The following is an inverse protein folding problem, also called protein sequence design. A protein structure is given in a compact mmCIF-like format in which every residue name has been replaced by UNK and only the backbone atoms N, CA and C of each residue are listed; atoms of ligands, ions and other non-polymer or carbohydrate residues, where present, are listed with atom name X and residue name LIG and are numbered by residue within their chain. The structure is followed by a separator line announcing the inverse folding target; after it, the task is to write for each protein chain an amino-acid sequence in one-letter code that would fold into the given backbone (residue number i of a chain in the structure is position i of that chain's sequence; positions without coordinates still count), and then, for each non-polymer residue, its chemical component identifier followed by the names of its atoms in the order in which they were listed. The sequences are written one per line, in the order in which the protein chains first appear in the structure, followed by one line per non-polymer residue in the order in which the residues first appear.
data_IF_993789593187
#
_entry.id   IF_993789593187
#
_cell.length_a   1.000
_cell.length_b   1.000
_cell.length_c   1.000
_cell.angle_alpha   90.00
_cell.angle_beta   90.00
_cell.angle_gamma   90.00
#
_symmetry.space_group_name_H-M   'P 1'
#
loop_
_entity.id
_entity.type
_entity.pdbx_description
1 polymer ?
#
# COMPACT_ATOMS: atom_id res chain seq x y z
N UNK A 1 30.09 -30.16 -7.72
CA UNK A 1 29.41 -29.64 -6.49
C UNK A 1 28.62 -28.19 -6.97
N UNK A 2 29.26 -26.81 -7.54
CA UNK A 2 28.84 -25.39 -7.71
C UNK A 2 27.71 -25.85 -8.71
N UNK A 3 27.63 -26.47 -9.50
CA UNK A 3 26.39 -26.93 -10.45
C UNK A 3 25.11 -27.14 -10.02
N UNK A 4 25.01 -27.88 -9.17
CA UNK A 4 24.13 -28.76 -8.61
C UNK A 4 23.31 -27.81 -7.54
N UNK A 5 24.38 -27.52 -7.37
CA UNK A 5 23.72 -26.12 -6.43
C UNK A 5 22.76 -24.87 -6.81
N UNK A 6 23.35 -24.43 -7.94
CA UNK A 6 22.88 -23.54 -8.80
C UNK A 6 21.15 -24.43 -9.61
N UNK A 7 21.26 -25.60 -9.89
CA UNK A 7 20.49 -26.04 -10.61
C UNK A 7 19.03 -26.67 -9.03
N UNK A 8 19.88 -26.53 -8.13
CA UNK A 8 18.83 -27.06 -7.02
C UNK A 8 17.80 -25.54 -6.79
N UNK A 9 18.86 -24.47 -6.18
CA UNK A 9 18.12 -23.03 -6.15
C UNK A 9 17.21 -22.72 -7.08
N UNK A 10 17.46 -22.98 -8.76
CA UNK A 10 16.80 -22.17 -9.69
C UNK A 10 15.34 -23.04 -9.68
N UNK A 11 15.70 -24.80 -9.02
CA UNK A 11 14.46 -25.50 -9.44
C UNK A 11 13.53 -25.49 -8.11
N UNK A 12 13.95 -24.70 -7.18
CA UNK A 12 13.39 -24.02 -5.62
C UNK A 12 12.63 -22.58 -6.07
N UNK A 13 13.03 -21.86 -7.15
CA UNK A 13 12.86 -20.65 -7.48
C UNK A 13 11.16 -20.73 -8.55
N UNK A 14 11.34 -22.12 -9.33
CA UNK A 14 10.32 -22.46 -10.03
C UNK A 14 9.53 -22.81 -9.67
N UNK A 15 9.72 -23.57 -8.26
CA UNK A 15 8.58 -24.52 -7.59
C UNK A 15 7.53 -23.55 -6.99
N UNK A 16 8.58 -22.09 -6.36
CA UNK A 16 7.89 -21.04 -5.70
C UNK A 16 6.90 -20.24 -6.34
N UNK A 17 7.34 -20.40 -7.48
CA UNK A 17 6.49 -19.43 -9.58
C UNK A 17 5.42 -20.21 -9.69
N UNK A 18 4.97 -21.67 -9.84
CA UNK A 18 3.94 -22.34 -10.34
C UNK A 18 2.84 -23.34 -9.92
N UNK A 19 2.79 -23.15 -8.44
CA UNK A 19 1.42 -23.20 -8.32
C UNK A 19 0.64 -22.59 -7.71
N UNK A 20 -0.02 -22.00 -9.16
CA UNK A 20 -1.46 -21.51 -8.89
C UNK A 20 -2.83 -22.62 -9.24
N UNK A 21 -3.16 -23.02 -8.08
CA UNK A 21 -3.69 -23.85 -8.13
C UNK A 21 -5.04 -22.90 -8.71
N UNK A 22 -5.60 -23.14 -9.87
CA UNK A 22 -6.65 -22.44 -10.23
C UNK A 22 -8.09 -23.16 -9.56
N UNK A 23 -8.39 -22.65 -8.07
CA UNK A 23 -10.02 -22.56 -7.83
C UNK A 23 -10.71 -22.07 -8.36
N UNK A 24 -10.87 -22.63 -9.04
CA UNK A 24 -12.66 -22.36 -9.90
C UNK A 24 -13.60 -22.29 -8.53
N UNK A 25 -14.35 -21.17 -9.33
CA UNK A 25 -15.08 -20.22 -7.90
C UNK A 25 -14.98 -19.48 -7.01
N UNK A 26 -13.96 -18.53 -7.60
CA UNK A 26 -14.30 -17.32 -6.21
C UNK A 26 -15.26 -16.70 -6.05
N UNK A 27 -16.13 -16.58 -5.43
CA UNK A 27 -16.83 -15.72 -5.37
C UNK A 27 -16.41 -13.47 -5.55
N UNK A 28 -16.78 -13.51 -6.19
CA UNK A 28 -15.86 -11.59 -6.10
C UNK A 28 -16.52 -11.08 -5.26
N UNK A 29 -15.85 -10.27 -4.24
CA UNK A 29 -15.93 -9.66 -3.26
C UNK A 29 -16.73 -8.14 -3.72
N UNK A 30 -17.61 -7.86 -3.61
CA UNK A 30 -17.96 -6.56 -3.98
C UNK A 30 -16.89 -5.03 -2.95
N UNK A 31 -16.78 -4.07 -3.90
CA UNK A 31 -15.93 -2.99 -3.15
C UNK A 31 -16.73 -2.15 -2.24
N UNK A 32 -16.51 -1.85 -1.36
CA UNK A 32 -16.97 -0.92 -0.34
C UNK A 32 -16.49 0.61 -0.15
N UNK A 33 -17.15 1.79 -1.44
CA UNK A 33 -16.72 2.96 -1.46
C UNK A 33 -16.71 3.76 -0.41
N UNK A 34 -15.89 4.36 0.22
CA UNK A 34 -15.69 5.46 0.84
C UNK A 34 -16.79 6.63 1.36
N UNK A 35 -17.27 7.18 2.58
CA UNK A 35 -18.59 7.49 2.69
C UNK A 35 -17.62 8.66 2.77
N UNK A 36 -16.32 9.43 2.79
CA UNK A 36 -15.75 10.64 2.79
C UNK A 36 -16.04 10.98 1.36
N UNK A 37 -16.68 12.06 0.93
CA UNK A 37 -16.83 12.43 -0.15
C UNK A 37 -15.25 13.20 -1.24
N UNK A 38 -14.84 13.40 -0.25
CA UNK A 38 -12.94 14.11 -0.53
C UNK A 38 -11.91 12.78 -0.66
N UNK A 39 -12.51 11.49 -0.37
CA UNK A 39 -11.69 10.65 -0.61
C UNK A 39 -11.58 9.59 -1.88
N UNK A 40 -11.22 10.65 -2.90
CA UNK A 40 -11.52 9.88 -3.97
C UNK A 40 -10.09 9.62 -4.57
N UNK A 41 -9.66 8.70 -5.82
CA UNK A 41 -8.23 8.01 -6.54
C UNK A 41 -8.16 9.61 -7.42
N UNK A 42 -7.15 9.24 -8.36
CA UNK A 42 -6.35 10.22 -8.97
C UNK A 42 -7.50 10.80 -9.83
N UNK A 43 -7.97 10.51 -10.68
CA UNK A 43 -9.32 11.26 -11.32
C UNK A 43 -10.79 11.65 -10.41
N UNK A 44 -10.88 11.20 -9.40
CA UNK A 44 -11.73 11.90 -8.54
C UNK A 44 -13.16 10.37 -8.27
N UNK A 45 -13.27 9.85 -9.46
CA UNK A 45 -14.09 8.14 -8.44
C UNK A 45 -13.31 8.00 -6.93
N UNK A 46 -14.72 7.63 -6.49
CA UNK A 46 -14.71 6.96 -5.24
C UNK A 46 -13.20 6.29 -4.44
N UNK A 47 -12.27 6.36 -3.68
CA UNK A 47 -11.73 5.67 -3.23
C UNK A 47 -12.77 4.26 -2.32
N UNK A 48 -12.03 2.72 -2.21
CA UNK A 48 -12.90 2.11 -1.68
C UNK A 48 -11.53 1.12 -1.33
N UNK A 49 -12.42 -0.19 -0.55
CA UNK A 49 -11.37 -1.33 0.11
C UNK A 49 -12.65 -2.50 0.05
N UNK A 50 -12.03 -3.73 -0.13
CA UNK A 50 -12.70 -4.77 -0.25
C UNK A 50 -12.51 -5.11 1.61
N UNK A 51 -13.55 -6.00 2.03
CA UNK A 51 -14.02 -6.72 3.53
C UNK A 51 -14.26 -8.03 3.31
N UNK A 52 -13.69 -8.83 3.59
CA UNK A 52 -13.96 -10.19 4.02
C UNK A 52 -13.79 -10.02 5.51
N UNK A 53 -15.42 -10.78 5.78
CA UNK A 53 -15.62 -11.03 7.30
C UNK A 53 -14.50 -11.88 7.61
N UNK A 54 -14.00 -11.51 8.85
CA UNK A 54 -13.93 -13.03 9.62
C UNK A 54 -14.54 -14.04 9.84
N UNK A 55 -13.66 -15.05 10.67
CA UNK A 55 -14.67 -16.00 11.35
C UNK A 55 -14.26 -17.08 12.93
N UNK A 56 -14.95 -17.75 13.22
CA UNK A 56 -14.39 -18.40 14.77
C UNK A 56 -13.65 -17.67 15.48
N UNK A 57 -12.76 -17.95 15.81
CA UNK A 57 -12.11 -17.92 17.07
C UNK A 57 -11.29 -15.76 17.20
N UNK A 58 -11.45 -16.13 15.84
CA UNK A 58 -10.40 -15.36 15.53
C UNK A 58 -11.11 -13.72 14.67
N UNK A 59 -12.01 -13.72 14.52
CA UNK A 59 -13.25 -12.58 15.02
C UNK A 59 -13.10 -11.37 15.60
N UNK A 60 -12.35 -11.40 16.59
CA UNK A 60 -11.49 -9.58 16.75
C UNK A 60 -10.06 -9.49 15.96
N UNK A 61 -9.75 -10.60 15.56
CA UNK A 61 -8.50 -10.12 14.79
C UNK A 61 -8.16 -9.31 13.04
N UNK A 62 -7.64 -8.63 13.27
CA UNK A 62 -7.94 -7.87 11.90
C UNK A 62 -6.44 -7.22 10.80
N UNK A 63 -6.78 -7.75 9.76
CA UNK A 63 -5.38 -7.56 8.70
C UNK A 63 -5.52 -6.36 7.72
N UNK A 64 -5.24 -5.50 7.72
CA UNK A 64 -5.23 -4.23 6.18
C UNK A 64 -4.25 -4.34 5.76
N UNK A 65 -4.80 -4.80 4.39
CA UNK A 65 -3.38 -4.81 3.60
C UNK A 65 -3.79 -3.55 2.55
N UNK A 66 -2.44 -3.05 2.48
CA UNK A 66 -1.81 -1.79 1.45
C UNK A 66 -1.45 -2.86 -0.02
N UNK A 67 -2.08 -2.93 -0.75
CA UNK A 67 -1.38 -3.43 -2.11
C UNK A 67 -0.16 -3.11 -3.19
N UNK A 68 0.46 -3.52 -3.86
CA UNK A 68 1.57 -2.66 -4.69
C UNK A 68 1.03 -2.07 -5.42
N UNK A 69 1.38 -1.31 -6.65
CA UNK A 69 0.99 -0.31 -7.81
C UNK A 69 2.03 0.78 -7.84
N UNK A 70 3.27 0.78 -7.65
CA UNK A 70 3.82 1.48 -7.99
C UNK A 70 3.88 3.30 -8.00
N UNK A 71 3.90 4.10 -8.84
CA UNK A 71 3.80 5.46 -8.69
C UNK A 71 4.10 6.30 -9.48
N UNK A 72 3.68 8.14 -9.38
CA UNK A 72 3.52 8.66 -10.52
C UNK A 72 4.32 9.87 -10.11
N UNK A 73 5.27 10.27 -10.85
CA UNK A 73 6.34 11.72 -10.42
C UNK A 73 5.54 13.35 -10.50
N UNK A 74 4.65 13.00 -12.05
CA UNK A 74 4.45 14.31 -12.85
C UNK A 74 3.10 14.43 -13.12
N UNK A 75 2.85 15.15 -13.32
CA UNK A 75 1.42 15.20 -14.04
C UNK A 75 0.97 14.21 -15.32
N UNK A 76 2.10 14.42 -16.18
CA UNK A 76 1.64 13.42 -18.00
C UNK A 76 1.63 12.66 -16.71
N UNK A 77 3.01 11.97 -16.45
CA UNK A 77 3.12 10.21 -15.89
C UNK A 77 1.81 9.90 -14.87
N UNK A 78 1.12 11.09 -13.85
CA UNK A 78 -0.16 10.48 -12.67
C UNK A 78 -1.11 10.19 -13.79
N UNK A 79 -1.45 10.91 -15.06
CA UNK A 79 -2.70 10.81 -15.79
C UNK A 79 -2.54 9.23 -16.84
N UNK A 80 -1.14 9.16 -17.13
CA UNK A 80 -1.17 7.72 -18.04
C UNK A 80 -1.07 6.87 -16.76
N UNK A 81 -0.38 6.85 -15.46
CA UNK A 81 -0.64 5.99 -14.47
C UNK A 81 -1.94 5.59 -14.41
N UNK A 82 -2.94 6.48 -14.27
CA UNK A 82 -4.05 6.18 -14.42
C UNK A 82 -5.22 5.69 -15.36
N UNK A 83 -4.85 6.10 -16.23
CA UNK A 83 -5.01 5.16 -17.93
C UNK A 83 -3.99 4.07 -18.11
N UNK A 84 -3.09 3.23 -17.46
CA UNK A 84 -3.19 2.13 -17.15
C UNK A 84 -3.47 1.86 -16.41
N UNK A 85 -4.30 1.87 -15.51
CA UNK A 85 -4.57 1.41 -14.25
C UNK A 85 -6.43 2.10 -14.02
N UNK A 86 -6.68 2.29 -15.39
CA UNK A 86 -7.71 2.74 -15.41
C UNK A 86 -8.97 1.56 -15.82
N UNK A 87 -9.36 0.61 -14.83
CA UNK A 87 -10.71 1.11 -13.83
C UNK A 87 -9.91 0.28 -12.97
N UNK A 88 -10.78 0.87 -11.98
CA UNK A 88 -11.44 0.54 -10.18
C UNK A 88 -11.19 -0.88 -9.80
N UNK A 89 -11.13 -1.58 -11.09
CA UNK A 89 -11.00 -3.30 -10.59
C UNK A 89 -9.30 -3.85 -10.38
N UNK A 90 -8.99 -3.67 -8.76
CA UNK A 90 -8.48 -4.39 -8.25
C UNK A 90 -8.15 -5.79 -9.07
N UNK A 91 -6.88 -6.67 -9.07
CA UNK A 91 -7.22 -7.80 -8.87
C UNK A 91 -8.50 -8.24 -8.28
N UNK A 92 -9.47 -8.62 -8.12
CA UNK A 92 -10.55 -8.94 -7.26
C UNK A 92 -9.96 -9.67 -6.22
N UNK A 93 -9.81 -9.32 -4.95
CA UNK A 93 -9.09 -10.08 -4.06
C UNK A 93 -9.40 -11.35 -3.58
N UNK A 94 -9.36 -12.55 -4.09
CA UNK A 94 -9.70 -13.84 -4.21
C UNK A 94 -9.74 -14.32 -2.74
N UNK A 95 -10.71 -15.03 -2.11
CA UNK A 95 -10.92 -15.73 -0.81
C UNK A 95 -9.17 -16.47 -0.77
N UNK A 96 -8.98 -16.61 -1.46
CA UNK A 96 -6.97 -17.54 -1.82
C UNK A 96 -6.45 -16.92 -2.17
N UNK A 97 -6.73 -15.53 -2.05
CA UNK A 97 -5.38 -14.62 -2.15
C UNK A 97 -4.64 -14.66 -0.58
N UNK A 98 -3.67 -15.83 -1.07
CA UNK A 98 -2.13 -15.96 -0.01
C UNK A 98 -2.12 -15.38 1.43
N UNK A 99 -2.71 -14.80 1.98
CA UNK A 99 -2.95 -15.15 3.28
C UNK A 99 -3.73 -16.18 4.33
N UNK A 100 -2.79 -17.41 3.90
CA UNK A 100 -2.88 -18.64 4.42
C UNK A 100 -2.92 -18.81 5.76
N UNK A 101 -2.18 -18.13 6.37
CA UNK A 101 -2.05 -17.83 7.89
C UNK A 101 -3.28 -16.41 8.50
N UNK A 102 -3.74 -15.83 7.98
CA UNK A 102 -4.46 -14.88 8.14
C UNK A 102 -6.28 -15.50 7.58
N UNK A 103 -6.44 -16.40 7.31
CA UNK A 103 -7.62 -16.79 6.40
C UNK A 103 -8.74 -16.77 7.21
N UNK A 104 -9.27 -16.68 8.69
CA UNK A 104 -10.37 -16.89 9.45
C UNK A 104 -10.28 -14.95 10.45
N UNK A 105 -8.91 -14.38 9.50
CA UNK A 105 -9.70 -12.82 10.41
C UNK A 105 -10.54 -12.02 9.52
N UNK A 106 -10.49 -10.73 10.14
CA UNK A 106 -11.25 -9.79 9.27
C UNK A 106 -10.25 -8.97 8.12
N UNK A 107 -10.23 -9.41 7.20
CA UNK A 107 -9.26 -8.86 6.19
C UNK A 107 -10.06 -7.73 5.06
N UNK A 108 -9.25 -6.57 5.10
CA UNK A 108 -9.22 -5.66 4.10
C UNK A 108 -8.64 -5.30 3.00
N UNK A 109 -8.81 -5.53 2.31
CA UNK A 109 -7.79 -5.08 0.57
C UNK A 109 -7.91 -3.61 0.43
N UNK A 110 -7.22 -2.72 0.65
CA UNK A 110 -7.35 -1.12 0.17
C UNK A 110 -7.19 -1.09 -0.97
N UNK A 111 -7.98 -0.33 -2.20
CA UNK A 111 -7.66 -0.02 -3.32
C UNK A 111 -6.89 1.08 -3.99
N UNK A 112 -5.63 0.41 -4.30
CA UNK A 112 -4.37 1.38 -4.28
C UNK A 112 -5.19 2.53 -5.54
N UNK A 113 -5.06 3.56 -5.38
CA UNK A 113 -5.47 4.48 -6.55
C UNK A 113 -4.78 5.71 -6.59
N UNK A 114 -4.18 5.93 -5.74
CA UNK A 114 -3.58 7.30 -5.71
C UNK A 114 -2.09 7.88 -5.84
N UNK A 115 -1.11 6.51 -6.29
CA UNK A 115 -0.23 6.69 -7.04
C UNK A 115 1.07 7.14 -6.06
N UNK A 116 1.02 6.98 -4.53
CA UNK A 116 1.53 7.58 -4.14
C UNK A 116 2.19 6.99 -2.99
N UNK A 117 2.33 5.70 -2.20
CA UNK A 117 1.90 5.18 -1.53
C UNK A 117 0.82 5.54 -0.27
N UNK A 118 0.03 6.08 -0.73
CA UNK A 118 -0.93 6.40 0.08
C UNK A 118 -0.56 8.02 0.91
N UNK A 119 0.22 8.80 0.72
CA UNK A 119 0.87 9.95 1.48
C UNK A 119 0.29 11.12 0.76
N UNK A 120 -0.29 11.36 0.08
CA UNK A 120 -0.54 12.69 -1.10
C UNK A 120 -1.89 13.37 -0.40
N UNK A 121 -1.76 14.60 -0.17
CA UNK A 121 -3.23 15.26 -0.20
C UNK A 121 -2.96 16.41 -0.72
N UNK A 122 -3.04 16.62 -2.11
CA UNK A 122 -3.37 18.25 -2.80
C UNK A 122 -4.19 17.71 -4.08
N UNK A 123 -4.13 18.52 -5.39
CA UNK A 123 -4.86 18.60 -6.58
C UNK A 123 -3.93 19.02 -6.91
N UNK A 124 -4.06 19.09 -8.20
CA UNK A 124 -3.56 19.75 -9.57
C UNK A 124 -4.41 19.83 -10.55
N UNK A 125 -4.71 21.11 -11.29
CA UNK A 125 -5.49 21.37 -12.44
C UNK A 125 -4.26 21.74 -13.45
N UNK A 126 -4.20 20.88 -14.76
CA UNK A 126 -3.29 21.28 -15.97
C UNK A 126 -3.99 20.42 -17.19
N UNK A 127 -3.82 21.09 -18.06
CA UNK A 127 -4.39 20.73 -19.25
C UNK A 127 -6.09 19.96 -19.80
N UNK A 128 -6.84 21.03 -18.74
CA UNK A 128 -8.37 21.04 -18.49
C UNK A 128 -8.76 19.57 -17.79
N UNK A 129 -7.34 18.93 -17.14
CA UNK A 129 -7.57 17.70 -16.37
C UNK A 129 -7.87 17.79 -14.44
N UNK A 130 -8.36 18.10 -13.88
CA UNK A 130 -8.28 17.71 -12.33
C UNK A 130 -7.49 16.26 -11.83
N UNK A 131 -6.23 16.86 -11.19
CA UNK A 131 -5.55 15.18 -10.88
C UNK A 131 -5.86 15.29 -9.09
N UNK A 132 -6.39 14.31 -8.33
CA UNK A 132 -6.74 14.34 -7.05
C UNK A 132 -5.57 13.13 -6.18
N UNK A 133 -4.37 14.06 -5.99
CA UNK A 133 -3.97 13.21 -4.75
C UNK A 133 -4.12 13.07 -3.53
N UNK A 134 -4.82 12.05 -3.10
CA UNK A 134 -5.86 11.87 -1.57
C UNK A 134 -5.04 10.90 -1.01
N UNK A 135 -4.07 9.97 -1.05
CA UNK A 135 -3.69 8.85 -0.42
C UNK A 135 -3.73 8.89 0.85
N UNK A 136 -3.42 9.74 1.44
CA UNK A 136 -3.28 10.00 3.31
C UNK A 136 -5.13 10.52 3.75
N UNK A 137 -5.63 11.03 2.86
CA UNK A 137 -7.09 11.56 3.02
C UNK A 137 -7.80 9.61 2.87
N UNK A 138 -7.44 9.30 1.82
CA UNK A 138 -8.31 7.46 1.73
C UNK A 138 -8.04 6.81 2.84
N UNK A 139 -6.11 6.85 3.57
CA UNK A 139 -6.20 6.00 4.56
C UNK A 139 -6.39 6.49 5.56
N UNK A 140 -6.85 7.71 5.88
CA UNK A 140 -7.70 8.32 7.32
C UNK A 140 -9.18 7.93 6.99
N UNK A 141 -10.02 8.01 5.79
CA UNK A 141 -11.45 7.41 5.81
C UNK A 141 -11.31 5.78 5.88
N UNK A 142 -10.23 5.22 5.05
CA UNK A 142 -10.73 3.54 5.41
C UNK A 142 -10.02 3.53 6.99
N UNK A 143 -9.56 3.79 7.32
CA UNK A 143 -9.18 3.40 9.38
C UNK A 143 -10.31 3.89 9.65
N UNK A 144 -10.76 4.79 9.71
CA UNK A 144 -11.96 6.04 10.24
C UNK A 144 -13.39 4.54 10.03
N UNK A 145 -13.50 4.23 8.90
CA UNK A 145 -14.76 3.26 8.61
C UNK A 145 -14.40 1.89 9.45
N UNK A 146 -13.35 1.45 9.12
CA UNK A 146 -12.78 -0.05 10.23
C UNK A 146 -13.68 -0.06 11.35
N UNK A 147 -12.51 1.03 11.73
CA UNK A 147 -12.56 1.66 13.38
C UNK A 147 -14.24 1.22 13.64
N UNK A 148 -15.06 2.01 12.91
CA UNK A 148 -16.47 1.63 13.09
C UNK A 148 -17.19 0.35 12.98
N UNK A 149 -16.54 -0.30 12.04
CA UNK A 149 -17.29 -1.92 11.98
C UNK A 149 -16.71 -2.99 13.32
N UNK A 150 -16.00 -1.98 13.83
CA UNK A 150 -15.58 -3.10 15.03
C UNK A 150 -14.00 -3.03 15.53
N UNK A 151 -13.25 -2.68 14.42
CA UNK A 151 -11.53 -2.73 14.51
C UNK A 151 -11.43 -2.19 15.60
N UNK A 152 -12.48 -1.07 16.21
CA UNK A 152 -11.22 -0.54 17.70
C UNK A 152 -11.60 -1.44 18.83
N UNK A 153 -12.18 -2.51 18.33
CA UNK A 153 -12.02 -3.53 19.57
C UNK A 153 -11.68 -4.89 19.30
N UNK A 154 -9.99 -4.30 18.27
CA UNK A 154 -9.62 -5.79 17.82
C UNK A 154 -8.66 -6.34 19.32
N UNK A 155 -8.22 -7.41 19.05
CA UNK A 155 -7.36 -7.69 19.79
C UNK A 155 -6.05 -7.76 19.09
N UNK A 156 -6.05 -7.95 18.00
CA UNK A 156 -4.91 -8.13 17.27
C UNK A 156 -4.76 -7.31 16.07
N UNK A 157 -4.24 -6.30 15.32
CA UNK A 157 -4.21 -5.53 14.47
C UNK A 157 -3.34 -5.70 13.58
N UNK A 158 -3.10 -5.90 12.14
CA UNK A 158 -2.06 -6.22 11.26
C UNK A 158 -1.92 -4.86 10.41
N UNK A 159 -0.97 -3.83 10.04
CA UNK A 159 -1.16 -3.43 8.87
C UNK A 159 0.16 -4.20 8.30
N UNK A 160 -0.15 -4.69 7.15
CA UNK A 160 0.17 -5.59 5.76
C UNK A 160 0.68 -4.44 4.38
N UNK A 161 1.57 -4.42 3.70
CA UNK A 161 1.66 -4.14 2.28
C UNK A 161 2.92 -4.62 1.46
N UNK A 162 2.70 -4.63 0.53
CA UNK A 162 3.96 -4.63 -0.36
C UNK A 162 4.00 -3.51 -1.73
N UNK A 163 5.25 -3.85 -2.06
CA UNK A 163 5.91 -3.01 -2.68
C UNK A 163 5.78 -1.31 -2.40
N UNK A 164 4.87 -0.57 -2.90
CA UNK A 164 4.74 1.16 -3.00
C UNK A 164 3.52 0.63 -1.46
N UNK A 165 2.49 -0.45 -1.26
CA UNK A 165 1.78 -0.55 -0.26
C UNK A 165 2.72 -0.93 0.96
N UNK A 166 3.76 -1.31 0.70
CA UNK A 166 5.09 -1.41 1.70
C UNK A 166 5.76 -0.57 2.33
N UNK A 167 6.14 0.59 1.14
CA UNK A 167 6.61 1.64 2.11
C UNK A 167 4.94 2.91 2.76
N UNK A 168 4.00 2.24 2.23
CA UNK A 168 2.59 2.98 2.55
C UNK A 168 2.44 2.33 4.02
N UNK A 169 2.83 1.24 4.19
CA UNK A 169 2.89 0.34 5.62
C UNK A 169 3.40 1.00 6.82
N UNK A 170 5.31 1.18 6.48
CA UNK A 170 5.97 1.61 7.53
C UNK A 170 5.88 3.19 7.38
N UNK A 171 4.95 3.85 6.50
CA UNK A 171 4.78 5.73 6.97
C UNK A 171 3.72 5.97 7.54
N UNK A 172 2.47 4.72 7.47
CA UNK A 172 1.34 5.09 8.83
C UNK A 172 1.43 4.27 10.00
N UNK A 173 2.91 3.35 9.51
CA UNK A 173 2.21 2.26 11.18
C UNK A 173 2.18 2.82 12.26
N UNK A 174 2.86 3.95 13.09
CA UNK A 174 2.93 4.69 14.24
C UNK A 174 1.50 5.39 14.58
N UNK A 175 0.68 5.82 13.14
CA UNK A 175 -0.39 6.42 13.06
C UNK A 175 -1.96 5.11 13.44
N UNK A 176 -1.18 4.10 12.62
CA UNK A 176 -2.32 3.03 12.81
C UNK A 176 -2.16 2.24 14.51
N UNK A 177 -1.10 2.27 14.87
CA UNK A 177 -1.02 1.66 16.25
C UNK A 177 -1.77 2.86 16.98
N UNK A 178 -1.54 4.12 17.24
CA UNK A 178 -2.31 5.00 17.87
C UNK A 178 -3.37 5.17 17.73
N UNK A 179 -4.30 4.49 17.24
CA UNK A 179 -6.16 4.15 16.67
C UNK A 179 -6.74 3.28 18.50
N UNK A 180 -5.81 2.39 18.13
CA UNK A 180 -5.87 1.30 19.24
C UNK A 180 -5.29 1.48 20.67
N UNK A 181 -5.83 1.35 21.60
CA UNK A 181 -5.62 0.72 23.18
C UNK A 181 -4.13 0.24 23.13
N UNK A 182 -3.25 0.37 24.26
CA UNK A 182 -1.98 -0.72 24.42
C UNK A 182 -2.70 -2.03 24.67
N UNK A 183 -3.64 -2.40 24.87
CA UNK A 183 -4.22 -3.92 25.27
C UNK A 183 -4.38 -4.14 23.60
N UNK A 184 -4.32 -3.38 22.33
CA UNK A 184 -4.35 -4.47 21.24
C UNK A 184 -2.68 -4.18 20.90
N UNK A 185 -2.57 -5.74 20.26
CA UNK A 185 -1.81 -5.82 19.86
C UNK A 185 -1.55 -5.38 18.60
N UNK A 186 -0.43 -4.44 18.30
CA UNK A 186 -0.44 -3.71 16.87
C UNK A 186 0.71 -4.56 16.14
N UNK A 187 0.86 -4.52 15.12
CA UNK A 187 2.14 -4.95 13.82
C UNK A 187 1.66 -4.18 12.58
N UNK A 188 2.99 -4.53 12.02
CA UNK A 188 3.44 -3.60 10.45
C UNK A 188 3.55 -4.53 9.70
N UNK A 189 3.76 -5.02 8.83
CA UNK A 189 4.75 -5.45 7.50
C UNK A 189 4.47 -5.44 6.59
N UNK A 190 6.43 -4.83 6.44
CA UNK A 190 6.41 -4.25 5.31
C UNK A 190 7.21 -5.09 4.09
N UNK A 191 6.65 -5.93 3.16
CA UNK A 191 7.17 -6.61 2.12
C UNK A 191 7.33 -5.64 1.01
N UNK A 192 9.05 -6.00 0.43
CA UNK A 192 8.99 -5.26 -0.70
C UNK A 192 9.53 -3.74 -0.63
N UNK A 193 9.09 -3.02 0.65
CA UNK A 193 8.83 -1.97 0.40
C UNK A 193 10.24 -0.58 1.01
N UNK A 194 11.03 -1.53 1.35
CA UNK A 194 12.60 -0.46 1.52
C UNK A 194 13.65 -0.56 0.38
N UNK A 195 13.60 0.73 0.17
CA UNK A 195 14.23 1.33 -0.98
C UNK A 195 15.49 1.87 -0.59
N UNK A 196 16.47 1.84 -1.14
CA UNK A 196 17.50 2.57 -0.89
C UNK A 196 18.64 3.24 -2.38
N UNK A 197 18.96 4.72 -1.89
CA UNK A 197 19.71 5.21 -2.38
C UNK A 197 21.01 4.51 -2.77
N UNK A 198 20.93 3.76 -3.96
CA UNK A 198 22.56 3.27 -4.48
C UNK A 198 23.22 4.09 -5.38
N UNK A 199 24.62 3.80 -4.92
CA UNK A 199 25.52 4.62 -6.11
C UNK A 199 24.86 3.42 -7.27
N UNK A 200 25.24 3.71 -8.79
CA UNK A 200 24.52 2.86 -9.72
C UNK A 200 25.59 1.97 -10.21
N UNK A 201 24.82 0.61 -10.25
CA UNK A 201 24.92 0.20 -11.59
C UNK A 201 23.59 0.31 -12.79
N UNK A 202 24.61 0.69 -13.95
CA UNK A 202 23.58 0.70 -15.19
C UNK A 202 22.39 2.26 -15.65
N UNK A 203 22.91 2.94 -15.09
CA UNK A 203 22.04 4.04 -15.19
C UNK A 203 22.30 5.33 -15.76
N UNK A 204 23.63 5.94 -15.37
CA UNK A 204 24.09 7.27 -15.49
C UNK A 204 24.82 8.00 -14.42
N UNK A 205 24.38 9.08 -14.01
CA UNK A 205 24.54 10.08 -12.66
C UNK A 205 23.36 9.73 -11.73
N UNK A 206 22.00 9.54 -12.00
CA UNK A 206 21.01 10.07 -10.82
C UNK A 206 19.88 8.49 -10.37
N UNK A 207 20.13 8.71 -9.53
CA UNK A 207 19.10 7.42 -8.52
C UNK A 207 17.72 7.48 -9.16
N UNK A 208 17.19 6.61 -10.15
CA UNK A 208 15.62 6.09 -10.34
C UNK A 208 14.45 6.21 -9.04
N UNK A 209 14.56 5.54 -8.20
CA UNK A 209 13.52 5.78 -7.38
C UNK A 209 13.75 7.29 -6.45
N UNK A 210 14.79 7.82 -6.34
CA UNK A 210 15.27 8.65 -5.90
C UNK A 210 14.12 10.04 -6.07
N UNK A 211 14.41 9.93 -8.03
CA UNK A 211 13.30 10.65 -8.83
C UNK A 211 11.85 10.92 -8.53
N UNK A 212 11.34 9.80 -8.55
CA UNK A 212 9.61 9.08 -8.09
C UNK A 212 9.67 9.96 -6.96
N UNK A 213 10.30 9.52 -5.71
CA UNK A 213 10.12 10.11 -4.39
C UNK A 213 9.86 11.76 -4.39
N UNK A 214 11.30 12.19 -5.18
CA UNK A 214 10.84 13.86 -5.31
C UNK A 214 9.83 13.83 -5.94
N UNK A 215 9.06 13.45 -7.12
CA UNK A 215 7.85 13.48 -7.58
C UNK A 215 7.03 13.28 -6.61
N UNK A 216 7.03 12.34 -5.56
CA UNK A 216 5.78 12.78 -4.58
C UNK A 216 5.80 13.67 -3.49
N UNK A 217 7.22 14.18 -3.11
CA UNK A 217 7.29 15.38 -2.17
C UNK A 217 6.77 16.83 -2.75
N UNK A 218 6.79 17.07 -3.88
CA UNK A 218 6.23 17.59 -4.55
C UNK A 218 5.20 17.76 -5.18
N UNK A 219 4.62 16.84 -5.79
CA UNK A 219 3.06 16.99 -6.88
C UNK A 219 2.27 16.88 -5.77
N UNK A 220 2.45 15.07 -4.98
CA UNK A 220 1.31 14.61 -3.99
C UNK A 220 1.44 15.35 -2.60
N UNK A 221 2.32 16.03 -2.40
CA UNK A 221 2.68 16.92 -1.21
C UNK A 221 2.58 15.94 -0.10
N UNK A 222 3.70 14.89 -0.34
CA UNK A 222 3.72 13.40 0.68
C UNK A 222 4.12 14.00 2.14
N UNK A 223 5.46 15.31 2.00
CA UNK A 223 6.52 15.16 2.98
C UNK A 223 4.83 15.41 4.80
N UNK A 224 3.98 16.00 4.27
CA UNK A 224 2.83 16.16 5.47
C UNK A 224 2.71 14.55 5.79
N UNK A 225 3.23 13.71 5.33
CA UNK A 225 2.78 11.90 5.68
C UNK A 225 4.06 11.22 6.77
N UNK A 226 5.02 12.07 6.39
CA UNK A 226 6.31 11.82 6.99
C UNK A 226 6.29 12.24 8.49
N UNK A 227 6.76 11.42 9.57
CA UNK A 227 7.27 12.06 10.90
C UNK A 227 8.41 12.75 10.44
N UNK A 228 7.73 13.61 11.98
CA UNK A 228 8.68 15.19 11.96
C UNK A 228 10.33 14.74 12.14
N UNK A 229 10.14 14.09 12.76
CA UNK A 229 12.09 13.22 13.64
C UNK A 229 12.78 12.75 12.53
N UNK A 230 11.99 11.96 11.66
CA UNK A 230 12.76 11.82 10.14
C UNK A 230 13.19 12.93 9.25
N UNK A 231 12.21 13.91 8.58
CA UNK A 231 12.35 15.04 8.09
C UNK A 231 13.53 15.60 8.65
N UNK A 232 14.04 15.68 9.65
CA UNK A 232 15.19 16.53 10.71
C UNK A 232 16.12 15.86 10.29
N UNK A 233 16.60 14.41 10.05
CA UNK A 233 17.54 13.84 10.03
C UNK A 233 17.93 13.64 8.12
N UNK A 234 16.80 13.23 7.69
CA UNK A 234 17.14 12.87 6.07
C UNK A 234 16.07 13.50 5.38
N UNK A 235 16.28 13.95 3.81
CA UNK A 235 15.10 15.12 2.60
C UNK A 235 13.52 13.96 2.89
N UNK A 236 12.98 14.64 2.95
CA UNK A 236 11.81 14.18 3.06
C UNK A 236 11.76 13.32 1.74
N UNK A 237 12.36 13.19 0.65
CA UNK A 237 12.58 12.52 -0.94
C UNK A 237 13.69 10.67 -0.61
N UNK A 238 14.63 11.46 0.41
CA UNK A 238 15.49 10.15 0.81
C UNK A 238 14.65 9.88 2.09
N UNK A 239 13.92 10.07 2.76
CA UNK A 239 13.40 8.90 3.54
C UNK A 239 12.25 8.15 3.35
N UNK A 240 11.19 9.13 2.20
CA UNK A 240 10.23 8.13 1.66
C UNK A 240 11.35 6.80 1.11
N UNK A 241 12.71 6.59 0.27
CA UNK A 241 12.96 5.87 -0.32
C UNK A 241 13.72 5.06 1.10
N UNK A 242 14.56 5.36 2.00
CA UNK A 242 15.22 5.18 2.40
C UNK A 242 15.40 4.33 4.29
N UNK A 243 13.86 4.78 4.21
CA UNK A 243 13.04 3.89 5.29
C UNK A 243 14.07 3.37 6.75
N UNK A 244 14.77 4.51 7.10
CA UNK A 244 15.49 4.04 8.67
C UNK A 244 14.67 3.29 9.34
N UNK A 245 14.60 2.65 9.66
CA UNK A 245 14.07 2.64 11.25
C UNK A 245 15.06 2.90 11.73
N UNK A 246 14.45 3.81 12.83
CA UNK A 246 15.04 4.14 14.69
C UNK A 246 15.26 3.15 15.27
#
# INVERSE_FOLDING_TARGET
MKLLLQLVLIVSIIICFQTSVKTDNSTLVNPTFLRDKKAVCLMGNRAAYYFLPGSGDALNNWLVFLPSGGWCENFTSCVEYNLSHSTGTPSHPTPADNFLDFYNWNRIYVRYCDGSSITGNSKKFQNDTMLYFRGARIFKAVMKELLEKGMRSATNALLAGESAGGVATMLHCDKFRALFPNSTRVKCLCDAGYFFPAKRYNYGNQSHFLSIFHGLIHMHRSSKALPISCTQELSPALYCASLRTM
#
